data_IF_620895013048
#
_entry.id   IF_620895013048
#
_cell.length_a   1.000
_cell.length_b   1.000
_cell.length_c   1.000
_cell.angle_alpha   90.00
_cell.angle_beta   90.00
_cell.angle_gamma   90.00
#
_symmetry.space_group_name_H-M   'P 1'
#
loop_
_entity.id
_entity.type
_entity.pdbx_description
1 polymer ?
#
# COMPACT_ATOMS: atom_id res chain seq x y z
N UNK A 1 35.13 -0.38 9.66
CA UNK A 1 34.11 0.04 10.43
C UNK A 1 32.80 0.32 9.61
N UNK A 2 31.97 -0.79 10.33
CA UNK A 2 30.83 -1.41 9.57
C UNK A 2 29.89 -0.58 9.25
N UNK A 3 29.02 -0.88 8.01
CA UNK A 3 27.99 -0.61 7.28
C UNK A 3 26.78 -0.37 8.28
N UNK A 4 26.96 -1.03 9.48
CA UNK A 4 25.82 -0.49 10.88
C UNK A 4 25.80 0.08 11.28
N UNK A 5 26.85 0.62 11.85
CA UNK A 5 26.93 2.68 12.26
C UNK A 5 26.10 3.43 11.44
N UNK A 6 26.20 3.36 10.37
CA UNK A 6 25.70 4.39 9.48
C UNK A 6 23.86 4.22 9.60
N UNK A 7 23.60 3.39 9.77
CA UNK A 7 21.89 2.69 9.72
C UNK A 7 20.95 3.35 11.15
N UNK A 8 22.15 3.30 12.15
CA UNK A 8 21.76 3.64 13.87
C UNK A 8 21.77 5.12 13.74
N UNK A 9 22.61 6.05 13.32
CA UNK A 9 22.47 7.05 13.53
C UNK A 9 21.10 8.42 13.03
N UNK A 10 20.60 7.22 11.61
CA UNK A 10 19.56 7.92 10.68
C UNK A 10 18.03 8.03 10.82
N UNK A 11 17.51 7.33 12.04
CA UNK A 11 16.41 7.02 12.27
C UNK A 11 15.59 7.90 12.73
N UNK A 12 15.95 8.95 13.33
CA UNK A 12 15.22 10.00 13.86
C UNK A 12 15.13 11.44 13.16
N UNK A 13 13.82 11.40 12.39
CA UNK A 13 13.34 13.13 11.74
C UNK A 13 12.07 12.46 11.76
N UNK A 14 11.26 13.38 12.78
CA UNK A 14 9.79 13.91 13.30
C UNK A 14 9.19 14.64 11.96
N UNK A 15 8.78 14.80 11.53
CA UNK A 15 8.02 15.62 10.53
C UNK A 15 7.00 16.33 10.97
N UNK A 16 7.46 17.39 11.79
CA UNK A 16 6.33 18.70 11.74
C UNK A 16 5.83 19.44 10.62
N UNK A 17 4.61 19.10 10.35
CA UNK A 17 3.93 20.25 9.09
C UNK A 17 3.28 20.96 9.39
N UNK A 18 4.33 22.63 9.39
CA UNK A 18 4.08 23.66 9.77
C UNK A 18 2.75 24.05 8.41
N UNK A 19 1.74 24.28 9.04
CA UNK A 19 0.44 25.08 8.54
C UNK A 19 0.49 26.72 9.20
N UNK A 20 0.52 26.76 7.61
CA UNK A 20 0.41 28.79 7.50
C UNK A 20 -1.27 28.92 7.81
N UNK A 21 -1.41 29.95 8.91
CA UNK A 21 -2.97 30.57 8.84
C UNK A 21 -2.88 31.30 7.47
N UNK A 22 -3.94 32.02 7.20
CA UNK A 22 -4.08 33.05 6.43
C UNK A 22 -5.62 33.53 7.09
N UNK A 23 -5.61 34.38 7.93
CA UNK A 23 -6.72 35.63 7.92
C UNK A 23 -6.73 36.68 6.48
N UNK A 24 -7.74 36.39 5.88
CA UNK A 24 -7.52 37.62 4.81
C UNK A 24 -9.29 38.29 5.31
N UNK A 25 -8.49 39.59 5.87
CA UNK A 25 -9.55 40.54 5.60
C UNK A 25 -9.65 41.75 4.74
N UNK A 26 -10.91 41.85 4.12
CA UNK A 26 -10.82 42.63 2.54
C UNK A 26 -10.24 44.26 2.62
N UNK A 27 -10.17 44.63 1.95
CA UNK A 27 -11.13 45.97 1.63
C UNK A 27 -11.12 46.29 -0.19
N UNK A 28 -11.92 47.43 -0.49
CA UNK A 28 -12.45 47.61 -1.76
C UNK A 28 -11.92 48.20 -2.71
N UNK A 29 -11.92 47.62 -4.04
CA UNK A 29 -12.24 48.84 -4.92
C UNK A 29 -10.94 49.96 -5.57
N UNK A 30 -10.41 49.25 -6.92
CA UNK A 30 -10.00 50.74 -7.66
C UNK A 30 -8.89 50.35 -8.73
N UNK A 31 -9.68 50.85 -10.14
CA UNK A 31 -8.49 50.76 -11.47
C UNK A 31 -7.82 49.06 -11.66
N UNK A 32 -8.26 48.98 -13.03
CA UNK A 32 -8.39 47.88 -14.09
C UNK A 32 -7.84 48.58 -14.96
N UNK A 33 -6.13 48.48 -15.67
CA UNK A 33 -5.65 47.79 -16.59
C UNK A 33 -4.33 48.07 -16.69
N UNK A 34 -3.48 48.96 -15.90
CA UNK A 34 -2.23 49.20 -16.32
C UNK A 34 -1.09 47.86 -14.99
N UNK A 35 -1.76 47.90 -14.19
CA UNK A 35 -1.15 46.70 -13.56
C UNK A 35 -0.76 45.60 -13.97
N UNK A 36 -1.45 44.82 -15.17
CA UNK A 36 -1.59 43.53 -15.32
C UNK A 36 -0.45 43.64 -16.22
N UNK A 37 0.24 43.70 -16.42
CA UNK A 37 1.65 43.21 -17.34
C UNK A 37 2.72 43.78 -16.13
N UNK A 38 2.95 44.75 -15.32
CA UNK A 38 3.99 44.30 -14.53
C UNK A 38 3.51 43.48 -13.26
N UNK A 39 2.62 42.98 -12.79
CA UNK A 39 2.43 41.90 -11.62
C UNK A 39 2.13 40.59 -12.79
N UNK A 40 2.41 40.27 -13.67
CA UNK A 40 2.84 38.92 -14.49
C UNK A 40 4.30 38.80 -14.20
N UNK A 41 5.38 39.74 -14.12
CA UNK A 41 6.58 39.93 -14.43
C UNK A 41 7.25 39.33 -12.71
N UNK A 42 6.41 40.23 -12.02
CA UNK A 42 7.24 40.21 -10.63
C UNK A 42 6.29 38.33 -9.86
N UNK A 43 5.52 38.05 -10.20
CA UNK A 43 5.10 37.11 -9.60
C UNK A 43 5.48 35.78 -10.46
N UNK A 44 5.94 35.99 -11.84
CA UNK A 44 6.67 34.95 -12.30
C UNK A 44 8.32 34.25 -11.53
N UNK A 45 9.03 35.47 -11.09
CA UNK A 45 10.13 35.49 -10.66
C UNK A 45 10.05 35.31 -8.93
N UNK A 46 9.12 35.87 -8.48
CA UNK A 46 9.23 35.28 -6.95
C UNK A 46 8.69 34.02 -6.49
N UNK A 47 7.68 33.27 -8.07
CA UNK A 47 7.34 31.86 -7.05
C UNK A 47 8.39 31.23 -7.82
N UNK A 48 9.15 31.54 -8.94
CA UNK A 48 10.24 30.88 -9.45
C UNK A 48 11.85 30.58 -8.75
N UNK A 49 12.07 32.00 -7.64
CA UNK A 49 12.84 32.06 -6.58
C UNK A 49 12.33 31.24 -5.41
N UNK A 50 10.85 31.43 -5.25
CA UNK A 50 10.72 30.37 -4.07
C UNK A 50 10.72 29.03 -4.10
N UNK A 51 10.70 28.78 -5.92
CA UNK A 51 10.70 26.92 -6.06
C UNK A 51 12.06 26.49 -5.89
N UNK A 52 13.28 27.63 -6.53
CA UNK A 52 14.55 27.37 -6.45
C UNK A 52 15.16 27.25 -5.26
N UNK A 53 14.77 27.77 -3.92
CA UNK A 53 15.15 27.99 -2.87
C UNK A 53 14.40 26.91 -2.22
N UNK A 54 13.17 26.51 -2.36
CA UNK A 54 12.65 25.01 -2.09
C UNK A 54 13.33 23.89 -2.28
N UNK A 55 13.58 23.52 -3.70
CA UNK A 55 14.27 22.73 -4.50
C UNK A 55 15.70 22.82 -3.78
N UNK A 56 16.50 23.66 -3.78
CA UNK A 56 18.11 23.68 -3.19
C UNK A 56 18.04 23.21 -1.89
N UNK A 57 17.12 23.75 -0.66
CA UNK A 57 16.84 23.33 0.67
C UNK A 57 16.23 21.76 0.80
N UNK A 58 15.43 21.50 0.07
CA UNK A 58 15.04 19.92 0.02
C UNK A 58 16.15 18.85 -0.03
N UNK A 59 17.17 19.56 -1.06
CA UNK A 59 18.16 18.35 -1.40
C UNK A 59 19.42 18.73 -0.31
N UNK A 60 19.60 19.63 -0.39
CA UNK A 60 19.92 20.04 1.26
C UNK A 60 20.37 19.50 2.44
N UNK A 61 18.96 19.56 3.13
CA UNK A 61 18.46 19.24 4.02
C UNK A 61 18.84 17.20 3.86
N UNK A 62 18.45 16.83 2.35
CA UNK A 62 18.61 15.20 2.46
C UNK A 62 20.21 14.56 2.33
N UNK A 63 21.31 15.63 1.86
CA UNK A 63 22.52 15.32 2.19
C UNK A 63 23.63 14.21 2.47
N UNK A 64 22.70 14.33 3.79
CA UNK A 64 23.54 12.88 4.42
C UNK A 64 22.72 11.83 4.04
N UNK A 65 21.52 11.75 3.99
CA UNK A 65 20.80 10.91 3.28
C UNK A 65 21.94 10.64 1.72
N UNK A 66 21.55 11.23 0.96
CA UNK A 66 22.57 10.67 -0.76
C UNK A 66 23.63 10.43 -0.25
N UNK A 67 25.10 10.89 0.65
CA UNK A 67 25.94 10.81 0.81
C UNK A 67 25.72 8.92 1.22
N UNK A 68 25.07 8.82 2.13
CA UNK A 68 24.87 7.51 2.53
C UNK A 68 24.32 6.00 1.93
N UNK A 69 23.30 7.11 0.80
CA UNK A 69 23.18 6.11 -0.15
C UNK A 69 23.94 5.84 -1.10
N UNK A 70 24.39 6.78 -1.53
CA UNK A 70 26.09 6.67 -2.19
C UNK A 70 27.21 5.85 -1.86
N UNK A 71 26.77 5.09 -1.19
CA UNK A 71 28.10 3.88 -0.46
C UNK A 71 27.21 2.50 -0.58
N UNK A 72 25.78 2.30 -1.46
CA UNK A 72 25.03 1.56 -1.40
C UNK A 72 25.32 1.12 -2.86
N UNK A 73 25.52 -0.18 -3.25
CA UNK A 73 25.67 -0.37 -4.91
C UNK A 73 23.84 -0.88 -5.40
N UNK A 74 23.08 -0.46 -6.63
CA UNK A 74 21.92 -0.53 -7.11
C UNK A 74 21.94 0.05 -8.47
N UNK A 75 20.70 0.07 -8.94
CA UNK A 75 20.70 0.58 -10.50
C UNK A 75 20.77 1.96 -10.81
N UNK A 76 21.24 2.23 -11.68
CA UNK A 76 21.24 3.60 -12.43
C UNK A 76 20.12 4.40 -12.30
N UNK A 77 20.49 5.23 -11.90
CA UNK A 77 19.07 6.25 -11.17
C UNK A 77 19.02 7.45 -12.58
N UNK A 78 17.67 7.71 -12.89
CA UNK A 78 17.50 8.79 -13.71
C UNK A 78 17.45 10.34 -13.07
N UNK A 79 17.67 11.19 -13.30
CA UNK A 79 17.69 12.24 -12.49
C UNK A 79 15.91 12.77 -11.69
N UNK A 80 15.39 13.15 -10.45
CA UNK A 80 14.16 13.59 -10.29
C UNK A 80 13.04 12.25 -10.25
N UNK A 81 13.11 11.38 -10.84
CA UNK A 81 12.35 10.10 -11.55
C UNK A 81 12.99 8.68 -10.20
N UNK A 82 14.29 8.85 -10.16
CA UNK A 82 15.15 7.72 -9.81
C UNK A 82 14.82 6.35 -10.56
N UNK A 83 14.39 5.46 -10.27
CA UNK A 83 14.38 4.20 -10.75
C UNK A 83 12.78 4.37 -11.32
N UNK A 84 11.98 5.10 -11.15
CA UNK A 84 10.46 4.52 -10.90
C UNK A 84 9.53 4.67 -12.46
N UNK A 85 10.22 4.87 -13.06
CA UNK A 85 9.97 3.87 -14.48
C UNK A 85 10.21 2.51 -14.82
N UNK A 86 10.92 1.67 -13.88
CA UNK A 86 11.05 0.17 -13.58
C UNK A 86 9.46 -0.30 -12.90
N UNK A 87 8.59 0.80 -12.31
CA UNK A 87 7.36 0.33 -11.70
C UNK A 87 5.96 1.17 -12.17
N UNK A 88 6.67 1.21 -13.63
CA UNK A 88 5.29 1.57 -14.12
C UNK A 88 4.71 0.44 -15.21
N UNK A 89 3.70 0.36 -15.35
CA UNK A 89 2.72 -0.15 -16.04
C UNK A 89 1.65 -1.88 -15.36
N UNK A 90 2.03 -2.56 -15.84
CA UNK A 90 0.83 -3.41 -15.35
C UNK A 90 2.06 -4.58 -13.81
N UNK A 91 0.89 -4.86 -12.80
CA UNK A 91 1.55 -5.69 -11.87
C UNK A 91 2.72 -6.66 -12.27
N UNK A 92 2.14 -7.81 -13.67
CA UNK A 92 3.01 -8.68 -14.09
C UNK A 92 4.17 -8.39 -14.24
N UNK A 93 4.70 -7.17 -14.80
CA UNK A 93 5.73 -6.49 -15.63
C UNK A 93 6.34 -5.96 -14.15
N UNK A 94 5.95 -4.91 -13.55
CA UNK A 94 6.42 -4.79 -12.32
C UNK A 94 7.20 -5.94 -11.01
N UNK A 95 6.41 -6.67 -11.32
CA UNK A 95 7.06 -8.18 -10.51
C UNK A 95 8.49 -8.61 -11.45
N UNK A 96 8.28 -8.75 -12.48
CA UNK A 96 9.13 -9.04 -13.43
C UNK A 96 10.37 -8.17 -12.98
N UNK A 97 9.99 -6.64 -13.34
CA UNK A 97 10.85 -5.96 -13.00
C UNK A 97 11.74 -6.04 -11.94
N UNK A 98 11.27 -5.79 -10.59
CA UNK A 98 11.92 -6.64 -9.37
C UNK A 98 12.63 -7.75 -9.15
N UNK A 99 11.97 -8.94 -10.50
CA UNK A 99 13.01 -10.19 -10.09
C UNK A 99 14.07 -9.71 -11.34
N UNK A 100 14.36 -8.87 -11.99
CA UNK A 100 15.44 -8.60 -12.91
C UNK A 100 16.47 -7.85 -11.84
N UNK A 101 16.00 -6.92 -11.14
CA UNK A 101 16.93 -6.21 -10.21
C UNK A 101 17.56 -7.09 -8.87
N UNK A 102 16.60 -7.57 -8.92
CA UNK A 102 17.29 -8.93 -7.98
C UNK A 102 18.27 -9.82 -8.38
N UNK A 103 17.88 -10.19 -9.66
CA UNK A 103 19.25 -10.95 -10.67
C UNK A 103 20.04 -10.05 -11.07
N UNK A 104 19.71 -8.78 -11.47
CA UNK A 104 21.48 -7.94 -11.90
C UNK A 104 21.87 -7.38 -10.70
N UNK A 105 21.49 -7.48 -9.47
CA UNK A 105 21.81 -6.63 -8.77
C UNK A 105 22.13 -7.65 -6.57
N UNK A 106 22.82 -8.93 -7.62
CA UNK A 106 22.80 -9.84 -6.32
C UNK A 106 23.38 -9.67 -5.20
N UNK A 107 23.28 -8.44 -4.65
CA UNK A 107 23.87 -7.93 -3.23
C UNK A 107 23.15 -8.03 -2.00
N UNK A 108 23.45 -8.32 -0.92
CA UNK A 108 23.03 -8.07 0.40
C UNK A 108 22.10 -7.19 0.65
N UNK A 109 22.77 -5.81 0.21
CA UNK A 109 21.75 -4.76 0.38
C UNK A 109 21.90 -3.97 -0.99
N UNK A 110 21.48 -3.83 -1.89
CA UNK A 110 20.73 -2.95 -2.90
C UNK A 110 19.99 -1.74 -2.63
N UNK A 111 20.28 -0.48 -3.10
CA UNK A 111 19.45 0.74 -3.25
C UNK A 111 18.14 0.92 -4.65
N UNK A 112 17.39 1.35 -4.27
CA UNK A 112 16.58 1.91 -5.20
C UNK A 112 15.95 3.34 -4.77
N UNK A 113 16.17 4.28 -5.69
CA UNK A 113 15.35 5.31 -5.44
C UNK A 113 13.73 5.10 -6.22
N UNK A 114 12.71 5.71 -5.54
CA UNK A 114 11.54 5.76 -6.34
C UNK A 114 11.00 7.75 -6.25
N UNK A 115 11.42 7.94 -7.07
CA UNK A 115 11.72 9.98 -7.36
C UNK A 115 12.37 10.13 -5.84
N UNK A 116 12.07 10.74 -5.05
CA UNK A 116 12.99 11.74 -3.72
C UNK A 116 13.03 10.41 -3.05
N UNK A 117 12.45 9.35 -2.55
CA UNK A 117 12.33 8.62 -1.55
C UNK A 117 13.39 7.30 -1.86
N UNK A 118 14.46 6.86 -0.91
CA UNK A 118 14.82 5.34 -0.76
C UNK A 118 14.47 4.55 -0.34
N UNK A 119 14.42 3.56 -1.39
CA UNK A 119 14.09 2.21 -1.00
C UNK A 119 15.34 1.86 -1.04
N UNK A 120 15.50 0.54 0.01
CA UNK A 120 16.58 -0.82 0.15
C UNK A 120 16.02 -2.39 -0.19
N UNK A 121 16.55 -2.54 -0.87
CA UNK A 121 16.45 -4.61 -1.38
C UNK A 121 17.49 -5.42 -0.13
N UNK A 122 16.63 -6.14 0.53
CA UNK A 122 17.93 -6.40 1.80
C UNK A 122 17.23 -8.52 1.22
N UNK A 123 18.15 -8.82 0.86
CA UNK A 123 17.97 -9.86 0.55
C UNK A 123 19.03 -11.35 1.94
N UNK A 124 20.01 -10.70 2.68
CA UNK A 124 20.72 -10.83 3.10
C UNK A 124 20.12 -11.78 4.59
N UNK A 125 19.68 -12.50 4.90
CA UNK A 125 19.02 -13.19 6.58
C UNK A 125 19.55 -12.48 7.53
N UNK A 126 20.94 -12.23 7.72
CA UNK A 126 21.30 -11.30 8.91
C UNK A 126 20.99 -10.12 9.08
N UNK A 127 20.85 -9.20 8.02
CA UNK A 127 19.87 -7.80 7.40
C UNK A 127 19.07 -7.86 7.89
N UNK A 128 18.24 -8.86 7.50
CA UNK A 128 16.47 -8.78 7.58
C UNK A 128 16.40 -9.22 8.87
N UNK A 129 16.76 -10.09 9.51
CA UNK A 129 16.64 -10.21 11.22
C UNK A 129 17.09 -9.19 12.29
N UNK A 130 17.67 -8.31 11.85
CA UNK A 130 18.28 -7.00 12.44
C UNK A 130 16.85 -6.00 12.19
N UNK A 131 16.46 -5.87 10.95
CA UNK A 131 15.51 -4.74 10.05
C UNK A 131 14.25 -5.23 10.73
N UNK A 132 13.74 -6.53 11.01
CA UNK A 132 12.65 -6.71 11.38
C UNK A 132 11.80 -7.17 13.22
N UNK A 133 13.20 -7.27 13.51
CA UNK A 133 13.61 -7.19 15.28
C UNK A 133 13.59 -5.75 15.99
N UNK A 134 13.45 -4.70 14.68
CA UNK A 134 14.00 -3.09 15.29
C UNK A 134 12.55 -2.80 15.58
N UNK A 135 12.47 -2.42 16.67
CA UNK A 135 11.07 -1.32 17.24
C UNK A 135 11.17 0.16 16.29
N UNK A 136 12.24 0.18 15.73
CA UNK A 136 12.23 1.74 14.56
C UNK A 136 11.86 0.97 13.22
N UNK A 137 11.47 0.10 12.65
CA UNK A 137 11.13 -0.60 11.49
C UNK A 137 9.65 -0.82 12.03
N UNK A 138 9.14 -0.66 12.83
CA UNK A 138 7.27 -0.92 12.94
C UNK A 138 6.61 -0.29 12.35
N UNK A 139 6.90 0.87 11.39
CA UNK A 139 5.79 1.96 11.10
C UNK A 139 5.82 1.30 9.53
N UNK A 140 4.25 1.30 8.98
CA UNK A 140 3.93 1.13 8.30
C UNK A 140 4.18 1.93 6.82
N UNK A 141 4.43 1.51 5.81
CA UNK A 141 4.58 2.37 4.83
C UNK A 141 3.69 3.50 4.08
N UNK A 142 4.16 4.31 3.69
CA UNK A 142 2.93 5.29 3.65
C UNK A 142 1.82 4.88 2.14
N UNK A 143 2.41 4.02 1.44
CA UNK A 143 0.94 3.17 0.47
C UNK A 143 -0.14 2.24 1.39
N UNK A 144 0.11 1.93 2.38
CA UNK A 144 -0.71 1.38 3.44
C UNK A 144 -2.22 2.15 3.47
N UNK A 145 -2.04 3.31 3.23
CA UNK A 145 -2.99 4.64 3.03
C UNK A 145 -4.29 3.54 1.99
N UNK A 146 -4.11 2.82 0.93
CA UNK A 146 -4.71 2.50 -0.36
C UNK A 146 -5.35 1.59 0.82
N UNK A 147 -4.94 0.83 1.25
CA UNK A 147 -5.37 -0.23 2.17
C UNK A 147 -6.58 0.45 3.48
N UNK A 148 -5.80 1.43 3.60
CA UNK A 148 -6.61 2.25 4.86
C UNK A 148 -8.19 2.54 4.56
N UNK A 149 -8.03 3.05 3.44
CA UNK A 149 -9.21 3.67 2.68
C UNK A 149 -10.31 2.52 2.18
N UNK A 150 -10.09 0.88 2.50
CA UNK A 150 -10.47 0.16 1.96
C UNK A 150 -11.20 -1.17 3.22
N UNK A 151 -10.03 -0.63 4.12
CA UNK A 151 -10.15 -1.73 4.96
C UNK A 151 -10.30 -1.19 6.35
N UNK A 152 -10.16 -0.01 6.46
CA UNK A 152 -9.94 0.50 7.68
C UNK A 152 -8.58 0.95 8.19
N UNK A 153 -8.51 1.17 9.87
CA UNK A 153 -7.42 1.20 10.46
C UNK A 153 -7.28 -0.24 11.23
N UNK A 154 -7.34 -1.26 10.59
CA UNK A 154 -7.32 -2.66 11.21
C UNK A 154 -5.77 -2.99 11.80
N UNK A 155 -5.57 -4.26 11.90
CA UNK A 155 -4.37 -5.14 12.14
C UNK A 155 -3.37 -5.17 11.03
N UNK A 156 -4.03 -4.81 9.97
CA UNK A 156 -2.91 -4.65 8.39
C UNK A 156 -2.55 -3.40 8.50
N UNK A 157 -3.06 -2.35 8.83
CA UNK A 157 -2.93 -1.34 8.08
C UNK A 157 -2.76 0.08 8.95
N UNK A 158 -3.56 -0.24 10.90
CA UNK A 158 -2.90 0.77 11.71
C UNK A 158 -1.79 1.72 11.93
N UNK A 159 -1.69 2.75 12.34
CA UNK A 159 -0.18 2.86 12.48
C UNK A 159 0.06 2.28 14.05
N UNK A 160 2.15 2.25 14.06
CA UNK A 160 2.19 1.27 15.04
C UNK A 160 1.35 1.57 16.53
N UNK A 161 1.37 2.61 16.77
CA UNK A 161 0.79 2.84 18.43
C UNK A 161 -0.84 2.24 18.79
N UNK A 162 -1.49 1.97 17.61
CA UNK A 162 -3.13 1.23 17.58
C UNK A 162 -2.70 -0.14 16.89
N UNK A 163 -1.88 -0.41 16.21
CA UNK A 163 -1.70 -1.91 15.91
C UNK A 163 -1.12 -2.68 17.17
N UNK A 164 -0.16 -1.66 18.00
CA UNK A 164 0.37 -2.93 19.51
C UNK A 164 -0.69 -3.22 20.37
N UNK A 165 -1.68 -1.95 20.28
CA UNK A 165 -2.87 -2.12 21.21
C UNK A 165 -3.92 -3.65 20.65
N UNK A 166 -4.34 -3.27 19.09
CA UNK A 166 -5.33 -4.36 18.20
C UNK A 166 -4.67 -5.52 18.19
N UNK A 167 -3.04 -5.60 18.13
CA UNK A 167 -2.61 -6.91 18.27
C UNK A 167 -2.49 -7.59 19.75
N UNK A 168 -2.23 -7.02 20.61
CA UNK A 168 -2.14 -7.42 22.05
C UNK A 168 -3.46 -8.22 22.62
N UNK A 169 -4.90 -7.53 21.84
CA UNK A 169 -6.23 -8.18 22.06
C UNK A 169 -6.74 -9.16 21.12
N UNK A 170 -5.92 -9.21 20.17
CA UNK A 170 -6.56 -10.45 19.14
C UNK A 170 -5.86 -11.23 19.39
N UNK A 171 -4.11 -10.94 19.18
CA UNK A 171 -3.28 -12.33 19.38
C UNK A 171 -4.24 -13.85 20.31
N UNK A 172 -4.55 -13.46 21.45
CA UNK A 172 -5.16 -15.02 22.07
C UNK A 172 -5.86 -15.40 21.45
N UNK A 173 -6.66 -14.98 20.48
CA UNK A 173 -7.73 -15.55 19.27
C UNK A 173 -7.56 -16.60 19.07
N UNK A 174 -5.73 -16.28 18.35
CA UNK A 174 -4.94 -17.78 17.61
C UNK A 174 -4.17 -18.55 18.25
N UNK A 175 -4.40 -19.09 19.47
CA UNK A 175 -4.04 -19.76 20.20
C UNK A 175 -4.21 -21.37 19.29
N UNK A 176 -3.27 -22.16 19.55
CA UNK A 176 -3.43 -23.67 18.87
C UNK A 176 -4.96 -24.17 19.48
N UNK A 177 -5.26 -24.04 20.43
CA UNK A 177 -6.55 -24.70 21.21
C UNK A 177 -7.67 -24.30 20.33
N UNK A 178 -7.63 -23.03 20.16
CA UNK A 178 -8.93 -22.19 19.39
C UNK A 178 -8.67 -22.89 18.12
N UNK A 179 -7.26 -22.91 17.36
CA UNK A 179 -7.35 -23.06 16.06
C UNK A 179 -8.03 -24.83 15.54
N UNK A 180 -7.76 -25.14 16.64
CA UNK A 180 -7.96 -26.82 16.72
C UNK A 180 -9.46 -26.82 16.84
N UNK A 181 -10.07 -25.93 17.33
CA UNK A 181 -11.62 -25.97 17.15
C UNK A 181 -11.91 -25.77 16.03
N UNK A 182 -11.20 -25.32 15.08
CA UNK A 182 -11.99 -24.83 13.87
C UNK A 182 -11.86 -25.99 12.62
N UNK A 183 -10.69 -27.17 13.37
CA UNK A 183 -10.90 -27.92 12.42
C UNK A 183 -12.36 -28.69 11.95
N UNK A 184 -13.52 -28.71 12.35
CA UNK A 184 -14.90 -29.47 12.52
C UNK A 184 -15.15 -28.80 10.71
N UNK A 185 -15.09 -27.13 11.00
CA UNK A 185 -15.59 -26.30 10.08
C UNK A 185 -14.33 -26.33 8.64
N UNK A 186 -13.73 -26.33 8.95
CA UNK A 186 -12.39 -26.85 7.86
C UNK A 186 -12.50 -28.11 7.30
N UNK A 187 -13.12 -29.61 7.79
CA UNK A 187 -13.13 -30.17 7.30
C UNK A 187 -14.68 -30.39 6.64
N UNK A 188 -15.76 -29.72 6.90
CA UNK A 188 -16.82 -29.10 6.35
C UNK A 188 -17.04 -28.84 5.03
N UNK A 189 -16.51 -27.21 5.14
CA UNK A 189 -16.19 -26.89 4.16
C UNK A 189 -14.98 -27.27 2.47
N UNK A 190 -14.50 -27.91 3.40
CA UNK A 190 -13.29 -29.03 2.31
C UNK A 190 -14.50 -30.13 1.51
N UNK A 191 -15.43 -30.88 2.37
CA UNK A 191 -16.04 -31.45 2.03
C UNK A 191 -17.11 -31.35 0.67
N UNK A 192 -17.34 -30.16 1.00
CA UNK A 192 -18.30 -29.42 0.16
C UNK A 192 -17.52 -28.96 -1.01
N UNK A 193 -16.37 -28.20 -0.84
CA UNK A 193 -15.43 -28.14 -1.96
C UNK A 193 -15.30 -29.53 -2.77
N UNK A 194 -14.91 -30.60 -2.50
CA UNK A 194 -14.42 -31.63 -3.02
C UNK A 194 -15.50 -32.18 -3.70
N UNK A 195 -16.78 -32.17 -3.43
CA UNK A 195 -18.34 -32.36 -4.36
C UNK A 195 -18.36 -31.80 -5.40
N UNK A 196 -17.93 -30.11 -5.20
CA UNK A 196 -18.01 -29.39 -6.48
C UNK A 196 -16.92 -29.63 -7.75
N UNK A 197 -15.92 -30.30 -6.83
CA UNK A 197 -14.64 -30.38 -7.94
C UNK A 197 -14.61 -31.90 -8.89
N UNK A 198 -15.48 -32.95 -7.91
CA UNK A 198 -16.12 -33.84 -8.69
C UNK A 198 -16.86 -33.67 -9.59
N UNK A 199 -17.80 -32.83 -9.36
CA UNK A 199 -18.43 -32.34 -10.70
C UNK A 199 -17.64 -31.69 -11.74
N UNK A 200 -16.78 -31.35 -11.81
CA UNK A 200 -15.99 -31.56 -12.81
C UNK A 200 -14.79 -31.82 -13.16
N UNK A 201 -14.79 -33.06 -12.73
CA UNK A 201 -13.84 -34.10 -12.96
C UNK A 201 -14.39 -34.58 -14.31
N UNK A 202 -13.16 -34.75 -15.32
CA UNK A 202 -13.12 -35.31 -16.70
C UNK A 202 -13.05 -33.91 -17.50
N UNK A 203 -13.28 -32.40 -16.80
CA UNK A 203 -12.89 -31.17 -17.84
C UNK A 203 -11.03 -31.26 -18.15
N UNK A 204 -11.13 -30.68 -18.94
CA UNK A 204 -9.48 -30.69 -20.05
C UNK A 204 -8.90 -29.90 -18.62
N UNK A 205 -9.27 -28.30 -17.97
CA UNK A 205 -8.86 -27.55 -17.62
C UNK A 205 -9.62 -27.20 -16.12
N UNK A 206 -9.35 -26.97 -15.34
CA UNK A 206 -10.30 -26.44 -13.89
C UNK A 206 -9.97 -25.53 -13.73
N UNK A 207 -10.07 -23.82 -13.51
CA UNK A 207 -9.37 -22.72 -12.93
C UNK A 207 -10.12 -23.38 -11.02
N UNK A 208 -9.13 -23.48 -10.60
CA UNK A 208 -9.25 -24.09 -8.98
C UNK A 208 -8.83 -22.17 -8.46
N UNK A 209 -8.72 -21.34 -9.07
CA UNK A 209 -8.52 -20.38 -7.96
C UNK A 209 -9.82 -19.54 -7.12
N UNK A 210 -11.04 -19.45 -8.52
CA UNK A 210 -12.35 -19.09 -7.89
C UNK A 210 -13.09 -19.54 -6.92
N UNK A 211 -12.55 -21.57 -6.77
CA UNK A 211 -13.36 -22.22 -6.14
C UNK A 211 -12.62 -22.60 -4.66
N UNK A 212 -10.96 -22.57 -4.39
CA UNK A 212 -10.25 -22.16 -3.21
C UNK A 212 -10.34 -20.42 -2.47
N UNK A 213 -10.99 -19.62 -3.56
CA UNK A 213 -11.35 -18.39 -2.61
C UNK A 213 -12.84 -18.33 -2.25
N UNK A 214 -13.78 -19.13 -2.79
CA UNK A 214 -15.26 -19.35 -2.33
C UNK A 214 -14.96 -19.95 -1.08
N UNK A 215 -14.08 -21.35 -0.86
CA UNK A 215 -13.96 -22.04 0.29
C UNK A 215 -13.18 -21.26 1.20
N UNK A 216 -12.13 -20.66 1.32
CA UNK A 216 -11.45 -19.51 1.82
C UNK A 216 -12.51 -18.45 3.02
N UNK A 217 -13.14 -17.99 1.97
CA UNK A 217 -14.34 -16.93 2.16
C UNK A 217 -15.40 -17.96 3.47
N UNK A 218 -16.10 -19.04 2.90
CA UNK A 218 -16.41 -19.96 3.75
C UNK A 218 -15.89 -20.19 4.97
N UNK A 219 -15.05 -20.64 4.72
CA UNK A 219 -14.07 -21.08 6.08
C UNK A 219 -13.77 -19.98 7.37
N UNK A 220 -13.48 -18.77 6.79
CA UNK A 220 -13.08 -17.62 7.51
C UNK A 220 -14.28 -17.67 8.27
N UNK A 221 -15.52 -16.73 7.20
CA UNK A 221 -16.38 -16.38 8.16
C UNK A 221 -17.29 -17.22 8.94
N UNK A 222 -17.36 -18.60 8.65
CA UNK A 222 -17.82 -19.40 9.65
C UNK A 222 -16.72 -19.39 11.01
N UNK A 223 -15.24 -19.65 10.84
CA UNK A 223 -14.34 -19.53 12.20
C UNK A 223 -14.83 -18.51 12.61
N UNK A 224 -14.52 -17.24 11.93
CA UNK A 224 -14.00 -15.67 12.45
C UNK A 224 -15.43 -15.10 13.05
N UNK A 225 -16.92 -15.18 12.70
CA UNK A 225 -18.02 -14.89 12.54
C UNK A 225 -19.15 -15.56 13.31
N UNK A 226 -18.89 -16.90 13.02
CA UNK A 226 -19.82 -18.33 13.18
C UNK A 226 -20.99 -17.83 12.29
N UNK A 227 -20.89 -17.30 10.98
CA UNK A 227 -21.74 -17.39 9.86
C UNK A 227 -21.53 -18.24 9.00
N UNK A 228 -22.95 -18.91 8.07
CA UNK A 228 -22.55 -19.61 6.98
C UNK A 228 -22.40 -18.95 6.37
N UNK A 229 -21.86 -18.10 5.30
CA UNK A 229 -21.83 -17.67 4.10
C UNK A 229 -22.52 -18.84 2.51
N UNK A 230 -22.08 -19.59 2.28
CA UNK A 230 -21.98 -20.25 1.73
C UNK A 230 -21.48 -19.58 -0.04
N UNK A 231 -20.82 -19.13 0.10
CA UNK A 231 -20.13 -18.71 -1.33
C UNK A 231 -19.76 -19.43 -2.38
N UNK A 232 -19.44 -21.43 -1.45
CA UNK A 232 -19.05 -22.05 -2.76
C UNK A 232 -20.37 -22.40 -3.23
N UNK A 233 -21.40 -22.07 -2.74
CA UNK A 233 -22.83 -22.78 -3.13
C UNK A 233 -23.72 -21.62 -4.18
N UNK A 234 -23.72 -20.97 -3.54
CA UNK A 234 -24.14 -19.71 -4.02
C UNK A 234 -23.24 -18.80 -4.78
N UNK A 235 -23.77 -18.18 -6.06
CA UNK A 235 -22.52 -17.48 -6.48
C UNK A 235 -22.84 -15.41 -6.03
N UNK A 236 -22.60 -15.70 -4.72
CA UNK A 236 -22.55 -14.38 -3.82
C UNK A 236 -21.38 -13.85 -4.84
N UNK A 237 -21.78 -12.42 -5.00
CA UNK A 237 -21.48 -11.14 -5.45
C UNK A 237 -20.38 -10.91 -4.79
N UNK A 238 -19.91 -11.24 -3.46
CA UNK A 238 -19.19 -10.77 -2.76
C UNK A 238 -17.75 -11.46 -2.73
N UNK A 239 -17.29 -12.56 -3.59
CA UNK A 239 -16.27 -12.99 -3.87
C UNK A 239 -15.33 -11.87 -4.59
N UNK A 240 -16.44 -11.77 -5.70
CA UNK A 240 -15.90 -10.60 -7.06
C UNK A 240 -15.92 -9.17 -6.55
N UNK A 241 -16.22 -8.96 -5.25
CA UNK A 241 -15.95 -7.33 -5.06
C UNK A 241 -15.33 -7.39 -4.30
N UNK A 242 -14.75 -8.15 -3.56
CA UNK A 242 -13.45 -8.27 -3.10
C UNK A 242 -12.35 -8.74 -3.54
N UNK A 243 -12.12 -9.70 -4.51
CA UNK A 243 -11.30 -9.63 -5.63
C UNK A 243 -10.94 -8.19 -6.14
N UNK A 244 -12.34 -7.61 -6.54
CA UNK A 244 -11.91 -6.14 -7.32
C UNK A 244 -11.73 -5.46 -6.58
N UNK A 245 -12.17 -5.40 -5.41
CA UNK A 245 -11.42 -4.45 -4.75
C UNK A 245 -9.93 -4.84 -4.01
N UNK A 246 -9.49 -5.85 -3.84
CA UNK A 246 -7.94 -6.33 -3.87
C UNK A 246 -7.52 -5.97 -4.85
N UNK A 247 -7.45 -6.19 -6.42
CA UNK A 247 -6.63 -5.79 -7.36
C UNK A 247 -6.00 -4.37 -7.25
N UNK A 248 -7.59 -3.58 -7.33
CA UNK A 248 -7.75 -2.25 -7.26
C UNK A 248 -6.73 -1.82 -6.71
N UNK A 249 -6.59 -1.96 -4.75
CA UNK A 249 -6.05 -1.85 -4.40
C UNK A 249 -4.46 -1.99 -4.28
N UNK A 250 -3.97 -3.27 -4.65
CA UNK A 250 -2.48 -3.60 -5.01
C UNK A 250 -2.23 -2.78 -6.59
N UNK A 251 -2.86 -2.49 -7.08
CA UNK A 251 -2.42 -1.75 -8.60
C UNK A 251 -2.30 -0.50 -8.30
N UNK A 252 -3.06 0.42 -7.34
CA UNK A 252 -2.97 1.81 -6.82
C UNK A 252 -1.57 1.60 -5.66
N UNK A 253 -1.20 0.47 -4.87
CA UNK A 253 -0.20 0.32 -4.25
C UNK A 253 1.27 0.33 -5.24
N UNK A 254 0.88 -0.77 -6.52
CA UNK A 254 1.80 -1.00 -7.43
C UNK A 254 2.43 0.30 -7.95
N UNK A 255 1.64 0.32 -9.01
CA UNK A 255 1.42 1.77 -10.13
C UNK A 255 1.90 3.32 -9.52
N UNK A 256 2.80 3.58 -10.05
CA UNK A 256 3.20 4.94 -9.49
C UNK A 256 2.01 5.91 -10.11
N UNK A 257 1.48 6.22 -10.90
CA UNK A 257 0.32 7.04 -11.80
C UNK A 257 -0.73 6.97 -10.87
N UNK A 258 -1.20 5.37 -10.53
CA UNK A 258 -2.10 5.47 -9.56
C UNK A 258 -2.10 5.66 -8.15
N UNK A 259 -0.87 6.09 -7.55
CA UNK A 259 -0.76 6.61 -6.35
C UNK A 259 -1.50 7.86 -6.08
N UNK A 260 -1.74 8.74 -7.36
CA UNK A 260 -1.67 10.33 -7.29
C UNK A 260 -3.85 10.21 -7.54
N UNK A 261 -3.89 10.37 -6.28
CA UNK A 261 -5.44 10.25 -6.31
C UNK A 261 -6.31 11.50 -7.45
N UNK A 262 -5.99 12.25 -7.47
CA UNK A 262 -6.29 12.94 -8.77
C UNK A 262 -6.45 12.25 -10.09
N UNK A 263 -5.63 11.94 -10.29
CA UNK A 263 -5.21 10.69 -11.90
C UNK A 263 -6.50 9.65 -11.47
N UNK A 264 -6.00 8.98 -10.56
CA UNK A 264 -7.07 7.92 -10.11
C UNK A 264 -8.55 7.93 -10.11
N UNK A 265 -9.26 9.18 -9.60
CA UNK A 265 -10.01 9.53 -9.21
C UNK A 265 -10.98 9.75 -10.72
N UNK A 266 -9.84 10.41 -11.74
CA UNK A 266 -10.61 10.35 -13.49
C UNK A 266 -10.74 9.19 -13.69
N UNK A 267 -10.07 7.94 -13.50
CA UNK A 267 -10.67 6.70 -14.42
C UNK A 267 -11.45 6.01 -13.62
N UNK A 268 -11.99 4.70 -14.81
CA UNK A 268 -12.72 4.00 -14.95
C UNK A 268 -12.65 2.87 -13.48
N UNK A 269 -11.57 3.14 -12.70
CA UNK A 269 -11.58 2.24 -12.14
C UNK A 269 -11.90 3.03 -10.32
N UNK A 270 -11.89 4.12 -10.14
CA UNK A 270 -12.41 4.85 -8.81
C UNK A 270 -14.01 4.41 -8.67
N UNK A 271 -14.49 4.53 -9.87
CA UNK A 271 -16.21 4.32 -9.90
C UNK A 271 -16.11 2.69 -9.68
N UNK A 272 -15.86 1.99 -10.12
CA UNK A 272 -15.60 0.40 -9.69
C UNK A 272 -15.47 0.13 -8.73
N UNK A 273 -14.53 0.82 -7.76
CA UNK A 273 -13.75 0.73 -6.63
C UNK A 273 -15.17 1.18 -5.79
N UNK A 274 -15.62 2.16 -5.75
CA UNK A 274 -17.09 2.85 -5.15
C UNK A 274 -18.12 2.18 -4.81
N UNK A 275 -18.53 1.22 -6.02
CA UNK A 275 -19.14 0.62 -6.10
C UNK A 275 -19.61 -0.89 -5.61
N UNK A 276 -18.16 -1.27 -5.53
CA UNK A 276 -17.41 -2.74 -4.84
C UNK A 276 -17.48 -2.45 -3.37
N UNK A 277 -16.97 -1.69 -3.23
CA UNK A 277 -16.70 -1.27 -1.82
C UNK A 277 -18.38 -0.98 -1.26
N UNK A 278 -19.19 -0.43 -1.72
CA UNK A 278 -20.65 0.22 -1.55
C UNK A 278 -21.34 -1.60 -1.19
N UNK A 279 -21.42 -1.80 -2.04
CA UNK A 279 -21.79 -3.07 -2.39
C UNK A 279 -21.33 -4.83 -0.87
N UNK A 280 -20.41 -4.29 -0.67
CA UNK A 280 -19.47 -5.19 0.54
C UNK A 280 -20.04 -4.45 1.66
N UNK A 281 -20.26 -3.53 2.02
CA UNK A 281 -20.69 -2.67 2.79
C UNK A 281 -22.21 -3.02 2.91
N UNK A 282 -23.43 -2.84 2.02
CA UNK A 282 -24.14 -3.66 2.66
C UNK A 282 -24.73 -5.24 2.55
N UNK A 283 -23.80 -5.79 2.34
CA UNK A 283 -23.50 -7.55 2.41
C UNK A 283 -23.42 -7.71 3.75
N UNK A 284 -22.17 -6.72 4.23
CA UNK A 284 -21.58 -6.74 5.76
C UNK A 284 -23.09 -6.20 6.57
N UNK A 285 -23.40 -5.03 6.34
CA UNK A 285 -24.93 -5.09 7.11
C UNK A 285 -25.77 -5.60 7.38
N UNK A 286 -26.49 -6.42 6.23
CA UNK A 286 -27.69 -7.23 6.04
C UNK A 286 -27.15 -8.15 6.74
N UNK A 287 -25.85 -9.30 6.63
CA UNK A 287 -25.92 -10.70 7.68
C UNK A 287 -25.41 -10.51 8.70
N UNK A 288 -25.26 -8.94 9.57
CA UNK A 288 -24.94 -8.42 10.96
C UNK A 288 -26.20 -8.38 11.54
N UNK A 289 -27.57 -7.96 10.86
CA UNK A 289 -28.79 -7.67 10.98
C UNK A 289 -29.23 -9.35 11.04
N UNK A 290 -28.64 -10.54 10.72
CA UNK A 290 -29.85 -11.72 10.69
C UNK A 290 -29.45 -13.04 11.78
#
# INVERSE_FOLDING_TARGET
MSQMELLKQNFIFRFHFCRPQQKISSPNSGDRNDESNLFRAEFGTSQQFCNDSCFGRFHWNRRKLYRAAAKIKGPPTLPIIGNGLLFMGDTTTIFKNILGILNDYPYDLSRIWLGTKLMFIVTEPEYLEIILNSPHCLEKEPLYRYARAVAGEGLFSAPVAKWKKNRKLISPAFNQKILDSFMGIFNEQTKIFLKILERKAGMKTVDIYHLVSAMTVDSLCESAMGIKVECQMHSTGMNHWMDTVMMITFMRMADLWYRYDFIFNMTKWSKILKDSLARLHQFTQNESSS
#
